data_IF_469360185019
#
_entry.id   IF_469360185019
#
_cell.length_a   1.000
_cell.length_b   1.000
_cell.length_c   1.000
_cell.angle_alpha   90.00
_cell.angle_beta   90.00
_cell.angle_gamma   90.00
#
_symmetry.space_group_name_H-M   'P 1'
#
loop_
_entity.id
_entity.type
_entity.pdbx_description
1 polymer ?
#
# COMPACT_ATOMS: atom_id res chain seq x y z
N UNK A 1 60.29 21.99 43.31
CA UNK A 1 61.13 20.77 43.03
C UNK A 1 60.02 19.89 42.86
N UNK A 2 59.94 19.42 41.41
CA UNK A 2 60.48 18.34 40.43
C UNK A 2 59.82 17.26 40.54
N UNK A 3 58.36 16.49 39.84
CA UNK A 3 59.19 15.38 38.63
C UNK A 3 58.00 15.60 37.80
N UNK A 4 57.79 16.25 36.66
CA UNK A 4 57.04 15.08 35.74
C UNK A 4 57.16 13.38 35.66
N UNK A 5 56.27 13.00 35.17
CA UNK A 5 56.29 11.29 35.03
C UNK A 5 55.28 11.26 33.89
N UNK A 6 56.41 10.75 32.59
CA UNK A 6 55.69 10.81 31.27
C UNK A 6 55.32 9.01 31.18
N UNK A 7 54.39 9.02 30.94
CA UNK A 7 53.69 7.98 30.55
C UNK A 7 53.54 7.73 28.82
N UNK A 8 54.25 7.07 28.38
CA UNK A 8 54.44 6.97 26.90
C UNK A 8 54.20 5.36 26.51
N UNK A 9 53.74 4.59 25.80
CA UNK A 9 53.95 3.43 25.75
C UNK A 9 52.59 2.29 25.58
N UNK A 10 51.90 2.80 25.87
CA UNK A 10 50.38 1.51 25.36
C UNK A 10 49.89 1.48 24.18
N UNK A 11 50.22 2.62 23.04
CA UNK A 11 49.65 2.46 21.41
C UNK A 11 50.24 1.59 20.24
N UNK A 12 51.80 1.83 20.60
CA UNK A 12 52.63 0.98 19.45
C UNK A 12 52.49 -0.68 19.87
N UNK A 13 52.56 -0.91 20.98
CA UNK A 13 52.46 -2.46 21.40
C UNK A 13 51.48 -2.97 20.79
N UNK A 14 50.15 -2.19 20.50
CA UNK A 14 48.77 -3.18 20.34
C UNK A 14 48.69 -2.91 18.64
N UNK A 15 48.93 -1.56 17.88
CA UNK A 15 49.09 -1.46 16.45
C UNK A 15 50.39 -3.02 16.09
N UNK A 16 51.61 -3.05 16.55
CA UNK A 16 52.25 -3.52 16.10
C UNK A 16 51.97 -5.06 15.68
N UNK A 17 50.96 -5.53 17.16
CA UNK A 17 50.80 -6.28 17.29
C UNK A 17 49.40 -7.36 15.99
N UNK A 18 48.63 -6.11 15.61
CA UNK A 18 47.68 -6.10 14.72
C UNK A 18 48.59 -5.98 12.91
N UNK A 19 49.38 -5.71 13.10
CA UNK A 19 49.96 -5.43 12.16
C UNK A 19 51.09 -7.31 11.32
N UNK A 20 51.71 -7.77 13.00
CA UNK A 20 52.11 -8.95 13.04
C UNK A 20 50.67 -10.11 12.85
N UNK A 21 49.67 -10.01 13.19
CA UNK A 21 48.78 -10.99 12.67
C UNK A 21 47.93 -11.36 11.63
N UNK A 22 48.13 -9.71 10.77
CA UNK A 22 47.39 -9.77 9.57
C UNK A 22 49.40 -10.36 8.65
N UNK A 23 50.00 -9.81 8.73
CA UNK A 23 50.56 -10.51 8.08
C UNK A 23 51.12 -12.17 8.45
N UNK A 24 51.18 -12.79 9.90
CA UNK A 24 50.55 -14.08 9.58
C UNK A 24 49.26 -14.95 8.66
N UNK A 25 48.45 -14.13 8.54
CA UNK A 25 47.19 -14.48 7.92
C UNK A 25 47.37 -14.56 6.54
N UNK A 26 47.99 -13.69 5.96
CA UNK A 26 48.53 -13.55 4.69
C UNK A 26 49.80 -14.58 4.18
N UNK A 27 50.76 -14.86 4.94
CA UNK A 27 51.36 -16.20 4.80
C UNK A 27 50.84 -17.51 5.09
N UNK A 28 50.11 -17.54 6.07
CA UNK A 28 49.36 -18.64 6.04
C UNK A 28 48.84 -19.14 4.55
N UNK A 29 48.06 -17.76 3.53
CA UNK A 29 47.10 -18.22 2.62
C UNK A 29 48.32 -18.66 1.19
N UNK A 30 49.69 -18.32 1.62
CA UNK A 30 50.64 -18.77 0.64
C UNK A 30 51.29 -19.64 0.62
N UNK A 31 50.91 -21.21 1.63
CA UNK A 31 51.86 -22.14 1.96
C UNK A 31 50.91 -23.51 1.86
N UNK A 32 50.73 -23.67 0.70
CA UNK A 32 49.89 -25.02 0.85
C UNK A 32 50.11 -25.25 -0.82
N UNK A 33 50.87 -26.05 -1.52
CA UNK A 33 50.82 -26.75 -2.88
C UNK A 33 50.00 -27.22 -3.09
N UNK A 34 49.72 -27.85 -4.18
CA UNK A 34 49.28 -29.09 -4.23
C UNK A 34 47.40 -29.17 -4.53
N UNK A 35 47.22 -29.37 -5.68
CA UNK A 35 46.05 -29.93 -6.48
C UNK A 35 44.99 -28.59 -6.60
N UNK A 36 43.83 -28.56 -7.74
CA UNK A 36 42.81 -28.06 -8.48
C UNK A 36 42.24 -27.42 -6.92
N UNK A 37 42.44 -27.93 -5.98
CA UNK A 37 41.18 -27.90 -4.86
C UNK A 37 41.34 -26.39 -4.56
N UNK A 38 42.69 -25.50 -4.31
CA UNK A 38 42.18 -24.33 -3.93
C UNK A 38 42.12 -23.11 -5.16
N UNK A 39 41.85 -24.13 -6.25
CA UNK A 39 41.57 -22.82 -7.38
C UNK A 39 39.87 -23.40 -7.30
N UNK A 40 39.45 -24.35 -6.82
CA UNK A 40 37.75 -24.75 -7.01
C UNK A 40 37.57 -23.71 -5.74
N UNK A 41 37.96 -23.91 -4.69
CA UNK A 41 37.58 -23.07 -3.39
C UNK A 41 37.14 -21.76 -3.71
N UNK A 42 38.93 -20.93 -4.20
CA UNK A 42 38.19 -19.72 -4.83
C UNK A 42 37.15 -19.19 -5.30
N UNK A 43 36.78 -20.40 -6.55
CA UNK A 43 36.14 -20.03 -7.61
C UNK A 43 34.87 -20.00 -6.70
N UNK A 44 34.37 -20.96 -6.10
CA UNK A 44 33.22 -21.08 -5.16
C UNK A 44 32.80 -20.42 -4.27
N UNK A 45 33.97 -19.21 -3.69
CA UNK A 45 33.89 -18.22 -2.83
C UNK A 45 33.16 -17.05 -3.79
N UNK A 46 34.04 -16.90 -5.10
CA UNK A 46 33.35 -15.42 -5.85
C UNK A 46 32.18 -15.98 -6.46
N UNK A 47 31.73 -17.12 -6.84
CA UNK A 47 30.63 -17.58 -7.79
C UNK A 47 29.43 -17.18 -5.98
N UNK A 48 29.74 -17.36 -5.09
CA UNK A 48 28.63 -17.47 -3.59
C UNK A 48 28.50 -16.22 -3.17
N UNK A 49 29.83 -15.28 -3.63
CA UNK A 49 29.57 -13.75 -3.68
C UNK A 49 28.72 -13.01 -4.62
N UNK A 50 28.66 -13.68 -5.99
CA UNK A 50 28.23 -13.09 -7.27
C UNK A 50 26.56 -13.02 -7.20
N UNK A 51 26.13 -14.66 -6.70
CA UNK A 51 24.80 -15.15 -5.90
C UNK A 51 24.43 -14.23 -5.35
N UNK A 52 25.04 -14.04 -3.99
CA UNK A 52 24.67 -12.81 -3.02
C UNK A 52 24.50 -11.52 -3.29
N UNK A 53 25.34 -11.21 -4.44
CA UNK A 53 25.08 -9.89 -4.59
C UNK A 53 24.15 -9.68 -5.51
N UNK A 54 23.84 -10.87 -6.55
CA UNK A 54 23.36 -11.24 -7.63
C UNK A 54 20.83 -10.87 -6.76
N UNK A 55 21.45 -11.68 -5.79
CA UNK A 55 19.97 -11.92 -5.04
C UNK A 55 19.65 -10.64 -4.70
N UNK A 56 20.76 -9.86 -3.85
CA UNK A 56 20.70 -8.75 -3.00
C UNK A 56 20.16 -7.80 -3.84
N UNK A 57 20.65 -7.30 -5.39
CA UNK A 57 20.55 -6.51 -6.24
C UNK A 57 18.92 -7.02 -6.28
N UNK A 58 18.91 -8.37 -6.85
CA UNK A 58 17.35 -8.58 -7.63
C UNK A 58 16.48 -8.14 -6.41
N UNK A 59 16.89 -8.50 -5.17
CA UNK A 59 15.40 -8.33 -4.37
C UNK A 59 15.62 -6.56 -3.87
N UNK A 60 16.32 -5.84 -4.25
CA UNK A 60 16.53 -4.76 -3.93
C UNK A 60 15.90 -3.94 -5.37
N UNK A 61 16.18 -4.41 -6.20
CA UNK A 61 15.35 -4.37 -7.73
C UNK A 61 14.04 -4.20 -7.78
N UNK A 62 13.10 -5.25 -6.85
CA UNK A 62 11.82 -5.64 -6.87
C UNK A 62 11.20 -4.50 -6.08
N UNK A 63 12.21 -4.38 -4.91
CA UNK A 63 11.30 -3.39 -3.80
C UNK A 63 11.67 -2.04 -4.28
N UNK A 64 12.09 -1.61 -5.16
CA UNK A 64 12.08 -0.30 -6.35
C UNK A 64 10.76 -0.31 -6.53
N UNK A 65 10.14 1.10 -6.15
CA UNK A 65 8.87 1.20 -6.45
C UNK A 65 8.78 1.52 -8.11
N UNK A 66 8.48 0.65 -9.05
CA UNK A 66 8.28 0.77 -10.24
C UNK A 66 7.47 2.23 -10.56
N UNK A 67 8.36 2.94 -11.60
CA UNK A 67 7.73 4.18 -12.39
C UNK A 67 6.44 3.81 -12.53
N UNK A 68 5.55 4.58 -11.99
CA UNK A 68 3.93 4.21 -13.04
C UNK A 68 4.25 4.94 -14.39
N UNK A 69 3.06 4.19 -14.65
CA UNK A 69 2.59 4.28 -16.55
C UNK A 69 2.08 5.13 -16.61
N UNK A 70 2.35 5.92 -17.67
CA UNK A 70 1.80 7.30 -17.91
C UNK A 70 0.63 7.74 -18.14
N UNK A 71 -0.01 7.00 -17.66
CA UNK A 71 -1.59 6.97 -17.33
C UNK A 71 -2.60 5.80 -16.37
N UNK A 72 -3.53 5.76 -15.76
CA UNK A 72 -4.21 4.46 -15.22
C UNK A 72 -4.56 3.97 -16.07
N UNK A 73 -4.09 2.54 -15.96
CA UNK A 73 -5.02 2.06 -17.08
C UNK A 73 -6.45 1.78 -16.38
N UNK A 74 -7.28 2.47 -17.40
CA UNK A 74 -9.10 1.96 -17.85
C UNK A 74 -9.45 0.17 -16.84
N UNK A 75 -9.90 0.43 -15.95
CA UNK A 75 -10.72 -0.74 -15.41
C UNK A 75 -12.17 -1.56 -16.61
N UNK A 76 -12.31 -2.66 -17.01
CA UNK A 76 -13.21 -2.92 -17.42
C UNK A 76 -14.70 -2.86 -17.28
N UNK A 77 -15.59 -2.32 -18.12
CA UNK A 77 -17.18 -2.22 -17.85
C UNK A 77 -17.65 -3.72 -16.53
N UNK A 78 -18.02 -3.33 -15.57
CA UNK A 78 -18.85 -4.19 -14.97
C UNK A 78 -20.05 -4.10 -14.79
N UNK A 79 -20.59 -4.94 -13.93
CA UNK A 79 -22.30 -4.74 -13.25
C UNK A 79 -22.77 -3.39 -12.95
N UNK A 80 -23.79 -2.99 -13.39
CA UNK A 80 -24.21 -1.77 -13.02
C UNK A 80 -25.24 -1.83 -12.14
N UNK A 81 -24.92 -0.90 -10.80
CA UNK A 81 -25.68 -0.89 -9.75
C UNK A 81 -25.73 1.11 -8.98
N UNK A 82 -27.13 1.41 -9.00
CA UNK A 82 -27.06 2.47 -7.83
C UNK A 82 -25.65 3.44 -7.34
N UNK A 83 -25.53 4.48 -7.90
CA UNK A 83 -24.23 4.84 -6.79
C UNK A 83 -25.11 6.68 -6.27
N UNK A 84 -24.84 6.68 -5.13
CA UNK A 84 -24.93 8.19 -4.41
C UNK A 84 -23.97 8.29 -3.47
N UNK A 85 -24.00 9.41 -3.33
CA UNK A 85 -23.43 9.91 -2.02
C UNK A 85 -24.51 10.44 -0.54
N UNK A 86 -23.77 10.06 1.00
CA UNK A 86 -24.11 10.11 1.95
C UNK A 86 -23.64 10.39 2.79
N UNK A 87 -23.55 12.05 3.37
CA UNK A 87 -22.25 12.32 3.82
C UNK A 87 -21.15 12.35 3.67
N UNK A 88 -19.84 11.88 4.24
CA UNK A 88 -18.75 11.06 3.61
C UNK A 88 -18.39 9.83 3.15
N UNK A 89 -19.72 9.16 2.72
CA UNK A 89 -19.56 8.18 2.43
C UNK A 89 -20.31 8.18 0.67
N UNK A 90 -19.20 7.37 -0.34
CA UNK A 90 -20.02 6.56 -1.31
C UNK A 90 -21.15 5.33 -0.94
N UNK A 91 -22.11 5.08 -1.57
CA UNK A 91 -23.35 4.21 -1.46
C UNK A 91 -23.50 3.98 -2.88
N UNK A 92 -23.21 2.34 -2.83
CA UNK A 92 -23.31 1.55 -4.05
C UNK A 92 -24.79 0.03 -4.19
N UNK A 93 -25.56 -0.09 -5.03
CA UNK A 93 -26.69 -0.38 -4.63
C UNK A 93 -27.75 -0.06 -3.61
N UNK A 94 -29.07 -0.82 -3.73
CA UNK A 94 -30.25 -0.37 -3.13
C UNK A 94 -30.33 0.55 -1.80
N UNK A 95 -31.28 1.02 -1.32
CA UNK A 95 -31.05 1.84 -0.25
C UNK A 95 -31.74 0.49 0.57
N UNK A 96 -33.23 -0.16 0.17
CA UNK A 96 -33.27 -1.62 0.62
C UNK A 96 -32.36 -2.95 0.50
N UNK A 97 -31.49 -2.43 0.52
CA UNK A 97 -31.09 -4.38 0.73
C UNK A 97 -30.60 -4.17 2.11
N UNK A 98 -30.99 -5.51 2.28
CA UNK A 98 -30.88 -6.08 3.96
C UNK A 98 -29.72 -5.78 4.52
N UNK A 99 -28.63 -6.13 3.65
CA UNK A 99 -27.32 -6.35 4.59
C UNK A 99 -26.70 -4.56 4.14
N UNK A 100 -26.29 -3.86 4.88
CA UNK A 100 -25.03 -2.70 4.53
C UNK A 100 -23.67 -3.86 5.23
N UNK A 101 -22.95 -3.18 4.41
CA UNK A 101 -21.32 -3.29 4.02
C UNK A 101 -20.63 -2.15 4.27
N UNK A 102 -19.92 -1.68 5.30
CA UNK A 102 -19.19 -0.21 4.66
C UNK A 102 -17.59 -1.14 4.74
N UNK A 103 -16.58 -0.29 4.34
CA UNK A 103 -15.27 -0.68 3.48
C UNK A 103 -14.26 0.68 3.83
N UNK A 104 -13.88 0.81 4.86
CA UNK A 104 -12.79 1.79 4.96
C UNK A 104 -11.47 2.08 4.48
N UNK A 105 -11.35 2.50 3.45
CA UNK A 105 -10.51 2.20 2.57
C UNK A 105 -9.12 3.61 2.38
N UNK A 106 -7.99 3.10 1.81
CA UNK A 106 -7.12 3.84 1.33
C UNK A 106 -6.58 3.57 -0.08
N UNK A 107 -6.36 4.43 -1.07
CA UNK A 107 -5.72 4.00 -2.10
C UNK A 107 -4.69 3.72 -2.00
N UNK A 108 -4.07 4.22 -1.08
CA UNK A 108 -2.01 3.96 -0.95
C UNK A 108 -2.01 2.78 -0.17
N UNK A 109 -2.83 1.84 0.64
CA UNK A 109 -3.15 0.92 1.09
C UNK A 109 -2.78 -0.47 0.68
N UNK A 110 -1.58 -1.08 0.97
CA UNK A 110 -1.52 -2.50 0.06
C UNK A 110 -2.30 -3.35 0.61
N UNK A 111 -2.53 -3.52 1.84
CA UNK A 111 -4.01 -4.60 1.66
C UNK A 111 -4.96 -4.00 1.49
N UNK A 112 -5.95 -3.04 1.10
CA UNK A 112 -7.03 -2.52 0.85
C UNK A 112 -6.77 -3.01 -0.86
N UNK A 113 -5.63 -2.74 -1.85
CA UNK A 113 -5.16 -3.08 -2.74
C UNK A 113 -5.51 -4.77 -2.94
N UNK A 114 -5.16 -5.25 -1.87
CA UNK A 114 -5.81 -6.84 -2.00
C UNK A 114 -7.36 -7.35 -1.97
N UNK A 115 -7.84 -6.35 -0.92
CA UNK A 115 -9.36 -6.77 -0.23
C UNK A 115 -9.80 -6.32 -1.52
N UNK A 116 -9.74 -5.27 -2.34
CA UNK A 116 -10.29 -5.19 -3.21
C UNK A 116 -9.97 -5.97 -4.64
N UNK A 117 -9.07 -6.74 -4.56
CA UNK A 117 -8.59 -7.57 -5.63
C UNK A 117 -9.66 -9.10 -5.02
N UNK A 118 -9.92 -9.09 -3.95
CA UNK A 118 -10.36 -10.46 -3.50
C UNK A 118 -12.04 -10.29 -3.64
N UNK A 119 -12.35 -9.15 -3.14
CA UNK A 119 -13.99 -9.07 -2.69
C UNK A 119 -14.76 -8.22 -3.90
N UNK A 120 -13.92 -6.93 -4.49
CA UNK A 120 -14.67 -6.57 -5.25
C UNK A 120 -16.07 -7.02 -6.36
N UNK A 121 -15.47 -7.69 -6.83
CA UNK A 121 -16.12 -8.51 -8.16
C UNK A 121 -17.67 -8.89 -7.20
N UNK A 122 -17.48 -9.44 -5.82
CA UNK A 122 -18.03 -10.23 -5.25
C UNK A 122 -19.11 -9.26 -4.82
N UNK A 123 -19.04 -7.84 -4.09
CA UNK A 123 -19.45 -6.96 -3.64
C UNK A 123 -20.40 -5.91 -4.33
N UNK A 124 -19.47 -6.06 -5.60
CA UNK A 124 -20.57 -5.21 -6.58
C UNK A 124 -21.63 -5.98 -7.57
N UNK A 125 -21.39 -7.24 -7.08
CA UNK A 125 -22.31 -8.06 -7.54
C UNK A 125 -23.37 -7.86 -6.87
N UNK A 126 -22.81 -8.23 -5.39
CA UNK A 126 -24.38 -7.98 -4.18
C UNK A 126 -25.07 -6.68 -4.26
N UNK A 127 -24.58 -5.65 -4.67
CA UNK A 127 -24.91 -4.61 -4.53
C UNK A 127 -25.83 -4.68 -6.07
N UNK A 128 -25.33 -5.03 -7.04
CA UNK A 128 -26.35 -5.19 -8.43
C UNK A 128 -27.84 -5.79 -8.04
N UNK A 129 -27.22 -7.27 -7.45
CA UNK A 129 -28.50 -8.29 -7.05
C UNK A 129 -29.05 -7.53 -5.90
N UNK A 130 -29.04 -6.31 -5.11
CA UNK A 130 -30.10 -5.82 -3.95
C UNK A 130 -29.80 -6.64 -2.61
N UNK A 131 -28.61 -7.67 -2.91
CA UNK A 131 -28.51 -8.35 -2.05
C UNK A 131 -27.24 -7.22 -0.59
N UNK A 132 -26.96 -6.60 -1.19
CA UNK A 132 -26.13 -5.63 -0.32
C UNK A 132 -26.48 -4.39 -0.68
N UNK A 133 -26.15 -3.44 0.33
CA UNK A 133 -25.69 -2.03 0.31
C UNK A 133 -24.45 -1.62 0.34
N UNK A 134 -23.37 -1.47 -0.26
CA UNK A 134 -21.93 -1.16 0.10
C UNK A 134 -21.49 0.03 0.09
N UNK A 135 -20.94 0.70 1.16
CA UNK A 135 -20.75 2.11 1.22
C UNK A 135 -19.17 2.04 1.81
N UNK A 136 -18.52 2.78 0.55
CA UNK A 136 -17.12 3.42 0.87
C UNK A 136 -17.10 4.40 1.50
N UNK A 137 -15.90 4.56 1.98
CA UNK A 137 -15.40 5.26 2.65
C UNK A 137 -14.36 5.70 2.91
N UNK A 138 -14.00 6.57 1.85
CA UNK A 138 -12.79 6.56 1.83
C UNK A 138 -11.85 7.55 2.05
N UNK A 139 -10.76 7.51 2.63
CA UNK A 139 -9.77 7.90 3.84
C UNK A 139 -8.51 7.62 3.52
N UNK A 140 -7.68 8.83 4.26
CA UNK A 140 -6.34 9.19 3.92
C UNK A 140 -5.47 8.87 5.59
N UNK A 141 -4.87 7.72 5.66
CA UNK A 141 -4.56 7.63 6.84
C UNK A 141 -2.66 7.34 6.18
N UNK A 142 -2.33 7.33 4.67
CA UNK A 142 -1.04 6.97 4.71
C UNK A 142 -0.87 8.39 3.80
N UNK A 143 -1.11 9.27 4.08
CA UNK A 143 -0.70 10.40 2.93
C UNK A 143 0.81 10.24 3.30
N UNK A 144 1.53 10.21 3.96
CA UNK A 144 2.87 10.60 4.31
C UNK A 144 4.08 9.63 3.84
N UNK A 145 2.99 8.40 3.21
CA UNK A 145 3.95 7.24 2.50
C UNK A 145 3.89 7.32 0.97
N UNK A 146 3.83 8.33 0.53
CA UNK A 146 3.16 8.62 -1.34
C UNK A 146 4.59 10.09 -1.23
N UNK A 147 5.58 9.78 -2.47
CA UNK A 147 6.53 10.73 -2.77
C UNK A 147 5.98 11.57 -3.70
N UNK A 148 5.74 12.99 -3.74
CA UNK A 148 5.32 13.65 -2.79
C UNK A 148 4.23 13.12 -1.76
N UNK A 149 4.49 13.71 -0.72
CA UNK A 149 3.02 13.35 0.38
C UNK A 149 1.75 13.86 -0.28
N UNK A 150 0.64 12.88 0.45
CA UNK A 150 -0.31 13.64 -0.24
C UNK A 150 -1.53 12.57 -0.83
N UNK A 151 -1.21 12.24 -1.21
CA UNK A 151 -1.61 10.82 -2.43
C UNK A 151 -2.96 10.31 -2.19
N UNK A 152 -2.92 9.94 -0.86
CA UNK A 152 -4.35 9.44 -0.35
C UNK A 152 -5.00 10.23 -0.23
N UNK A 153 -5.03 11.43 -0.04
CA UNK A 153 -6.00 12.57 0.42
C UNK A 153 -6.33 12.63 -1.24
N UNK A 154 -5.79 13.02 -2.44
CA UNK A 154 -6.04 13.38 -3.59
C UNK A 154 -6.61 12.23 -4.54
N UNK A 155 -6.66 10.98 -4.12
CA UNK A 155 -7.47 10.11 -4.62
C UNK A 155 -8.29 9.72 -4.21
N UNK A 156 -8.76 9.99 -3.06
CA UNK A 156 -9.88 9.92 -1.76
C UNK A 156 -10.71 10.91 -2.29
N UNK A 157 -10.44 12.32 -2.27
CA UNK A 157 -10.92 13.34 -3.16
C UNK A 157 -11.74 13.00 -4.54
N UNK A 158 -10.54 12.74 -5.56
CA UNK A 158 -11.29 12.39 -6.79
C UNK A 158 -12.27 11.54 -6.67
N UNK A 159 -12.38 10.46 -5.97
CA UNK A 159 -13.83 9.33 -5.73
C UNK A 159 -14.83 10.23 -5.99
N UNK A 160 -15.09 11.29 -4.93
CA UNK A 160 -16.29 12.08 -4.68
C UNK A 160 -16.84 12.94 -6.03
N UNK A 161 -15.50 13.22 -6.93
CA UNK A 161 -16.05 14.32 -8.09
C UNK A 161 -16.29 13.05 -9.01
N UNK A 162 -15.97 11.45 -8.96
CA UNK A 162 -16.17 10.25 -10.07
C UNK A 162 -17.77 10.21 -9.48
N UNK A 163 -17.88 10.54 -8.78
CA UNK A 163 -19.76 10.17 -7.92
C UNK A 163 -20.23 11.00 -8.58
N UNK A 164 -20.16 12.06 -8.28
CA UNK A 164 -21.10 13.71 -8.81
C UNK A 164 -20.80 12.95 -10.51
N UNK A 165 -19.65 12.54 -11.42
CA UNK A 165 -19.70 12.66 -12.67
C UNK A 165 -19.71 11.38 -13.18
N UNK A 166 -20.53 10.51 -12.36
CA UNK A 166 -21.54 9.20 -12.44
C UNK A 166 -20.16 8.04 -13.02
N UNK A 167 -19.44 8.35 -12.61
CA UNK A 167 -18.09 7.00 -12.96
C UNK A 167 -17.03 6.43 -12.18
N UNK A 168 -17.82 6.71 -10.91
CA UNK A 168 -16.96 6.02 -9.46
C UNK A 168 -17.01 4.58 -9.41
N UNK A 169 -17.90 3.73 -10.29
CA UNK A 169 -17.68 2.51 -9.95
C UNK A 169 -16.05 1.83 -11.20
N UNK A 170 -16.10 2.46 -12.11
CA UNK A 170 -14.88 2.15 -12.93
C UNK A 170 -13.51 2.67 -12.84
N UNK A 171 -13.74 4.21 -11.91
CA UNK A 171 -12.64 5.22 -11.68
C UNK A 171 -12.10 4.99 -9.94
N UNK A 172 -12.61 4.00 -9.23
CA UNK A 172 -12.43 3.47 -8.22
C UNK A 172 -11.33 2.01 -8.30
N UNK A 173 -12.45 1.13 -9.31
CA UNK A 173 -11.66 -0.33 -9.66
C UNK A 173 -10.40 -0.43 -10.47
N UNK A 174 -10.40 1.12 -11.55
CA UNK A 174 -9.31 1.35 -12.12
C UNK A 174 -7.99 2.31 -11.21
N UNK A 175 -8.31 2.69 -10.27
CA UNK A 175 -7.22 3.49 -9.22
C UNK A 175 -6.63 2.10 -7.84
N UNK A 176 -7.51 0.72 -7.93
CA UNK A 176 -6.85 -0.36 -7.05
C UNK A 176 -6.27 -1.07 -8.03
N UNK A 177 -6.75 -1.12 -9.42
CA UNK A 177 -6.22 -2.13 -10.51
C UNK A 177 -4.81 -1.38 -10.58
N UNK A 178 -4.83 -0.05 -10.50
CA UNK A 178 -3.45 0.00 -10.94
C UNK A 178 -2.58 1.12 -9.49
N UNK A 179 -2.71 0.47 -8.25
CA UNK A 179 -2.46 1.21 -7.20
C UNK A 179 -0.80 1.52 -7.50
N UNK A 180 -0.41 2.54 -6.56
CA UNK A 180 0.93 2.78 -6.73
C UNK A 180 1.26 2.06 -5.43
N UNK A 181 2.56 1.48 -5.24
CA UNK A 181 3.14 1.40 -4.34
C UNK A 181 3.71 1.99 -2.73
N UNK A 182 3.21 1.32 -2.16
CA UNK A 182 3.43 2.19 -0.57
C UNK A 182 4.96 2.67 -0.13
N UNK A 183 5.04 4.10 -0.59
CA UNK A 183 6.45 4.73 -0.01
C UNK A 183 7.04 4.99 -2.12
N UNK A 184 5.82 5.07 -2.75
CA UNK A 184 6.35 5.28 -4.09
C UNK A 184 5.51 6.78 -4.27
N UNK A 185 5.43 6.87 -5.86
CA UNK A 185 4.81 7.92 -5.96
C UNK A 185 3.48 8.01 -6.40
N UNK A 186 2.80 8.54 -6.20
CA UNK A 186 0.93 8.60 -6.10
C UNK A 186 0.51 9.10 -7.95
N UNK A 187 -0.37 9.00 -8.37
CA UNK A 187 -0.88 9.61 -9.20
C UNK A 187 -1.13 11.14 -9.03
N UNK A 188 -0.64 11.66 -10.22
CA UNK A 188 -1.02 13.27 -10.42
C UNK A 188 -2.79 13.50 -10.47
N UNK A 189 -2.67 14.72 -10.15
CA UNK A 189 -4.24 15.49 -10.51
C UNK A 189 -4.27 14.97 -12.17
N UNK A 190 -3.35 15.62 -13.06
CA UNK A 190 -2.98 15.70 -14.73
C UNK A 190 -3.79 13.63 -14.84
N UNK A 191 -3.10 13.06 -14.06
CA UNK A 191 -3.16 11.43 -14.57
C UNK A 191 -5.01 10.87 -14.28
N UNK A 192 -5.13 11.37 -12.90
CA UNK A 192 -6.52 11.72 -12.17
C UNK A 192 -7.49 12.37 -13.66
N UNK A 193 -7.06 13.29 -14.03
CA UNK A 193 -7.97 13.65 -14.53
C UNK A 193 -8.45 13.20 -16.04
N UNK A 194 -6.70 12.55 -16.30
CA UNK A 194 -6.86 11.73 -17.79
C UNK A 194 -7.88 10.82 -17.79
N UNK A 195 -7.48 9.90 -16.80
CA UNK A 195 -9.02 8.37 -16.46
C UNK A 195 -10.08 8.81 -16.17
N UNK A 196 -10.62 10.11 -15.61
CA UNK A 196 -11.95 10.75 -15.54
C UNK A 196 -12.20 10.64 -16.96
N UNK A 197 -11.23 11.42 -17.85
CA UNK A 197 -12.28 11.81 -19.35
C UNK A 197 -11.68 10.50 -20.17
N UNK A 198 -11.18 9.59 -19.67
CA UNK A 198 -11.05 7.58 -20.22
C UNK A 198 -12.20 7.48 -19.96
N UNK A 199 -13.09 7.57 -18.98
CA UNK A 199 -14.14 7.09 -18.17
C UNK A 199 -15.67 8.03 -18.98
N UNK A 200 -15.07 9.25 -19.45
CA UNK A 200 -16.67 10.53 -19.82
C UNK A 200 -17.13 11.27 -19.58
N UNK A 201 -15.77 11.30 -18.44
CA UNK A 201 -16.71 12.60 -17.18
C UNK A 201 -15.86 13.51 -18.19
N UNK A 202 -16.67 14.62 -17.93
CA UNK A 202 -16.42 16.67 -18.58
C UNK A 202 -15.63 17.03 -17.79
N UNK A 203 -15.14 18.47 -18.47
CA UNK A 203 -14.51 19.15 -17.64
C UNK A 203 -14.75 19.54 -16.57
N UNK A 204 -16.27 19.69 -15.62
CA UNK A 204 -16.36 19.44 -14.22
C UNK A 204 -15.80 18.91 -13.11
N UNK A 205 -15.75 17.43 -13.52
CA UNK A 205 -14.84 16.41 -12.65
C UNK A 205 -13.63 16.74 -12.94
N UNK A 206 -13.11 17.52 -13.88
CA UNK A 206 -11.61 17.79 -14.19
C UNK A 206 -11.17 18.74 -12.81
N UNK A 207 -12.06 20.00 -13.17
CA UNK A 207 -12.30 20.93 -12.39
C UNK A 207 -12.59 20.42 -10.95
N UNK A 208 -12.91 19.97 -10.66
CA UNK A 208 -13.49 18.87 -9.30
C UNK A 208 -12.22 18.79 -8.26
N UNK A 209 -11.69 17.82 -9.51
CA UNK A 209 -10.02 17.06 -8.99
C UNK A 209 -9.13 18.27 -8.79
N UNK A 210 -8.99 19.06 -9.86
CA UNK A 210 -8.42 20.33 -9.02
C UNK A 210 -8.40 21.19 -8.18
N UNK A 211 -9.20 21.24 -7.63
CA UNK A 211 -10.22 21.71 -6.23
C UNK A 211 -9.34 21.36 -5.32
N UNK A 212 -10.01 19.76 -5.66
CA UNK A 212 -9.30 18.58 -4.12
C UNK A 212 -10.71 18.86 -3.43
N UNK A 213 -10.59 18.05 -2.62
CA UNK A 213 -11.38 17.58 -1.79
C UNK A 213 -10.70 17.45 -0.38
N UNK A 214 -10.10 18.33 0.17
CA UNK A 214 -9.17 17.98 1.28
C UNK A 214 -9.83 17.89 2.36
N UNK A 215 -10.74 18.95 2.79
CA UNK A 215 -11.21 19.32 4.02
C UNK A 215 -12.49 18.25 4.24
N UNK A 216 -13.20 17.43 3.20
CA UNK A 216 -13.94 16.42 3.18
C UNK A 216 -13.10 15.18 3.65
N UNK A 217 -12.05 14.65 2.90
CA UNK A 217 -11.58 13.50 3.41
C UNK A 217 -10.64 13.49 4.92
N UNK A 218 -10.18 15.02 5.04
CA UNK A 218 -9.27 15.16 6.73
C UNK A 218 -10.97 14.42 7.19
N UNK A 219 -11.72 15.06 7.22
CA UNK A 219 -13.48 15.10 7.91
C UNK A 219 -13.77 13.35 8.36
N UNK A 220 -14.05 13.08 6.86
CA UNK A 220 -14.34 11.67 6.48
C UNK A 220 -12.90 11.03 7.70
N UNK A 221 -12.18 10.89 7.04
CA UNK A 221 -10.70 10.23 7.86
C UNK A 221 -10.87 10.09 9.59
N UNK A 222 -11.12 11.41 9.89
CA UNK A 222 -11.12 12.09 11.27
C UNK A 222 -12.39 11.09 11.94
N UNK A 223 -13.81 10.97 11.42
CA UNK A 223 -14.71 10.17 11.50
C UNK A 223 -14.46 8.34 11.67
N UNK A 224 -14.17 8.26 10.46
CA UNK A 224 -13.99 6.65 10.79
C UNK A 224 -12.85 6.31 11.72
N UNK A 225 -11.69 7.51 12.00
CA UNK A 225 -11.03 7.25 13.18
C UNK A 225 -11.76 6.51 13.94
N UNK A 226 -12.73 7.68 14.79
CA UNK A 226 -13.68 7.75 15.94
C UNK A 226 -13.90 6.57 15.77
N UNK A 227 -14.83 5.99 15.23
CA UNK A 227 -16.27 5.39 14.48
C UNK A 227 -15.39 3.88 14.71
N UNK A 228 -14.38 3.71 14.01
CA UNK A 228 -13.49 1.95 13.87
C UNK A 228 -12.97 1.74 15.43
N UNK A 229 -12.01 3.04 15.76
CA UNK A 229 -11.62 2.44 16.80
C UNK A 229 -12.65 2.35 17.89
N UNK A 230 -13.80 2.70 18.06
CA UNK A 230 -15.00 2.72 18.93
C UNK A 230 -15.62 0.95 19.08
N UNK A 231 -15.67 0.85 17.79
CA UNK A 231 -16.05 -0.53 17.59
C UNK A 231 -14.89 -1.79 17.82
N UNK A 232 -12.86 -1.60 18.02
CA UNK A 232 -12.38 -2.67 17.84
C UNK A 232 -11.77 -2.43 19.26
N UNK A 233 -11.59 -3.83 20.19
CA UNK A 233 -11.40 -3.49 21.24
C UNK A 233 -10.19 -3.25 21.62
N UNK A 234 -9.26 -3.31 20.71
CA UNK A 234 -7.61 -1.72 20.74
C UNK A 234 -7.45 -0.86 20.41
N UNK A 235 -8.81 -0.68 19.87
CA UNK A 235 -8.89 0.99 19.82
C UNK A 235 -8.17 1.77 19.17
N UNK A 236 -7.76 0.81 18.12
CA UNK A 236 -7.26 1.25 16.72
C UNK A 236 -7.73 1.25 15.23
N UNK A 237 -7.55 2.45 14.69
CA UNK A 237 -7.73 2.45 13.51
C UNK A 237 -6.68 2.17 12.37
N UNK A 238 -7.36 1.43 11.09
CA UNK A 238 -6.12 0.65 9.94
C UNK A 238 -7.31 0.46 8.91
N UNK A 239 -6.94 0.39 7.68
CA UNK A 239 -7.10 0.03 6.54
C UNK A 239 -6.65 -0.84 6.16
N UNK A 240 -7.70 -2.25 5.45
CA UNK A 240 -9.43 -1.52 5.23
C UNK A 240 -10.04 -2.37 6.27
N UNK A 241 -10.83 -1.07 6.77
CA UNK A 241 -11.62 -1.56 8.08
C UNK A 241 -13.60 -2.50 7.46
N UNK A 242 -14.05 -3.47 7.75
CA UNK A 242 -15.13 -3.79 6.96
C UNK A 242 -15.61 -4.00 8.22
N UNK A 243 -17.26 -3.41 8.20
CA UNK A 243 -18.05 -3.19 9.64
C UNK A 243 -19.60 -3.67 8.66
N UNK A 244 -19.74 -4.75 8.91
CA UNK A 244 -21.11 -5.44 8.43
C UNK A 244 -22.77 -5.17 9.69
N UNK A 245 -23.91 -4.05 9.14
CA UNK A 245 -24.91 -3.99 9.97
C UNK A 245 -23.94 -3.10 11.26
N UNK A 246 -23.37 -2.63 11.45
CA UNK A 246 -22.38 -2.10 12.41
C UNK A 246 -21.94 -3.07 13.31
N UNK A 247 -21.66 -4.14 13.18
CA UNK A 247 -20.11 -4.88 13.36
C UNK A 247 -19.30 -4.91 12.92
N UNK A 248 -17.89 -4.85 13.53
CA UNK A 248 -16.74 -4.68 12.97
C UNK A 248 -16.13 -6.47 12.54
N UNK A 249 -15.88 -6.70 11.57
CA UNK A 249 -15.41 -7.65 10.60
C UNK A 249 -14.19 -8.41 10.71
N UNK A 250 -13.81 -9.40 11.07
CA UNK A 250 -12.31 -9.49 10.90
C UNK A 250 -12.24 -10.51 9.67
N UNK A 251 -11.74 -9.96 8.88
CA UNK A 251 -11.32 -10.04 7.14
C UNK A 251 -10.43 -11.09 7.01
N UNK A 252 -9.44 -11.68 7.68
CA UNK A 252 -9.10 -12.78 7.74
C UNK A 252 -9.72 -14.40 7.66
N UNK A 253 -10.60 -13.97 8.27
CA UNK A 253 -11.87 -15.15 7.73
C UNK A 253 -12.68 -14.98 6.33
N UNK A 254 -11.89 -16.13 5.39
CA UNK A 254 -12.31 -15.65 4.19
C UNK A 254 -14.00 -16.05 3.91
N UNK A 255 -14.77 -16.84 4.65
CA UNK A 255 -16.19 -16.56 4.82
C UNK A 255 -16.95 -15.41 5.24
N UNK A 256 -16.47 -14.77 5.39
CA UNK A 256 -17.09 -13.37 6.21
C UNK A 256 -18.37 -12.89 5.06
N UNK A 257 -17.83 -12.85 3.64
CA UNK A 257 -18.77 -12.12 3.24
C UNK A 257 -19.94 -13.05 2.55
N UNK A 258 -19.67 -14.33 2.80
CA UNK A 258 -20.99 -15.45 2.61
C UNK A 258 -21.77 -15.23 3.91
N UNK A 259 -21.01 -15.22 4.87
CA UNK A 259 -22.12 -15.35 5.94
C UNK A 259 -22.80 -14.26 5.89
N UNK A 260 -22.40 -12.82 5.71
CA UNK A 260 -22.86 -11.55 5.88
C UNK A 260 -23.78 -11.45 4.51
N UNK A 261 -23.90 -12.03 3.68
CA UNK A 261 -24.60 -12.43 2.67
C UNK A 261 -25.87 -13.49 2.73
N UNK A 262 -25.75 -14.01 3.61
CA UNK A 262 -26.67 -15.32 3.82
C UNK A 262 -27.67 -15.39 4.83
N UNK A 263 -26.86 -14.53 5.74
CA UNK A 263 -27.11 -14.06 7.16
C UNK A 263 -29.13 -13.39 7.35
N UNK A 264 -29.43 -12.54 6.27
CA UNK A 264 -30.68 -11.85 5.65
C UNK A 264 -31.30 -12.64 4.71
N UNK A 265 -31.26 -13.79 4.52
CA UNK A 265 -32.16 -14.63 3.62
C UNK A 265 -33.87 -15.12 4.50
N UNK A 266 -33.93 -14.64 5.26
CA UNK A 266 -35.53 -15.40 6.19
C UNK A 266 -36.25 -14.30 5.97
#
# INVERSE_FOLDING_TARGET
>A
MSKKGRVVGGGERAEDKRKRQAAQAVTAARGGGGGNRGMIAGIAIVVVLAVVVGVGLWLQNRNKPGALPMAIPVAAAGVQYPVSEQGDAIVTGGPSAPTTIDVYEDFMCPICGQFEKLYHQRLTQAAADGKAKVVYHPVAILDQMSVPPGYSTLAAGATYCATEADIFPRFHESLFAAQPAEGGHGWTIAQLQQLGRSLGADDAFARCVQVGAQQRVTTATANASRYISGLRPDHRFGTPSVVVNGAIIDISDEGWLDQALSANRR
#
